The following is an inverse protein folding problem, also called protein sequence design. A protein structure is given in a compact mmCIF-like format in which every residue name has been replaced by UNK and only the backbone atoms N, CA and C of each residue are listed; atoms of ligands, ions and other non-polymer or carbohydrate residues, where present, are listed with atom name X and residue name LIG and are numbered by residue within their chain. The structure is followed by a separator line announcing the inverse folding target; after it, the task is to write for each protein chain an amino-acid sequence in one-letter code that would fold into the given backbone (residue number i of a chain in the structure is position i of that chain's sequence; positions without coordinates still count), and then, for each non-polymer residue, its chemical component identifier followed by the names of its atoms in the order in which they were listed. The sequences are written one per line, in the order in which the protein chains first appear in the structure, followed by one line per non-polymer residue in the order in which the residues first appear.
data_IF_824507026530
#
_entry.id   IF_824507026530
#
_cell.length_a   1.000
_cell.length_b   1.000
_cell.length_c   1.000
_cell.angle_alpha   90.00
_cell.angle_beta   90.00
_cell.angle_gamma   90.00
#
_symmetry.space_group_name_H-M   'P 1'
#
loop_
_entity.id
_entity.type
_entity.pdbx_description
1 polymer ?
#
# COMPACT_ATOMS: atom_id res chain seq x y z
N UNK A 1 -19.24 6.02 1.01
CA UNK A 1 -20.07 4.80 1.03
C UNK A 1 -20.44 4.55 2.57
N UNK A 2 -20.81 4.75 3.31
CA UNK A 2 -20.86 4.30 4.87
C UNK A 2 -21.85 3.10 4.75
N UNK A 3 -21.67 1.94 4.63
CA UNK A 3 -21.93 0.39 5.15
C UNK A 3 -20.99 -0.84 4.69
N UNK A 4 -20.52 -1.01 6.24
CA UNK A 4 -19.73 -2.46 6.10
C UNK A 4 -20.10 -3.66 4.84
N UNK A 5 -21.21 -3.24 3.99
CA UNK A 5 -21.32 -3.64 3.24
C UNK A 5 -20.71 -4.09 1.56
N UNK A 6 -19.65 -3.11 1.23
CA UNK A 6 -19.49 -2.70 0.03
C UNK A 6 -18.21 -2.57 0.16
N UNK A 7 -17.37 -3.22 1.15
CA UNK A 7 -16.15 -2.86 0.98
C UNK A 7 -14.78 -3.72 0.03
N UNK A 8 -15.38 -4.66 -1.30
CA UNK A 8 -15.10 -4.86 -2.21
C UNK A 8 -15.36 -4.62 -3.54
N UNK A 9 -16.26 -3.35 -3.42
CA UNK A 9 -17.17 -2.28 -4.71
C UNK A 9 -15.68 -2.05 -5.90
N UNK A 10 -14.47 -1.81 -5.19
CA UNK A 10 -13.45 -1.22 -6.24
C UNK A 10 -12.93 -1.87 -6.77
N UNK A 11 -12.76 -3.62 -6.25
CA UNK A 11 -12.59 -4.92 -6.98
C UNK A 11 -13.46 -5.54 -7.80
N UNK A 12 -14.99 -5.34 -7.54
CA UNK A 12 -16.02 -6.03 -8.11
C UNK A 12 -15.98 -4.30 -9.90
N UNK A 13 -16.01 -3.68 -9.44
CA UNK A 13 -16.49 -2.38 -10.46
C UNK A 13 -15.42 -1.84 -11.39
N UNK A 14 -13.77 -2.72 -11.09
CA UNK A 14 -12.98 -2.24 -11.63
C UNK A 14 -12.09 -0.99 -11.77
N UNK A 15 -11.95 0.12 -10.11
CA UNK A 15 -11.67 1.11 -9.78
C UNK A 15 -10.66 0.83 -8.75
N UNK A 16 -9.83 2.09 -8.54
CA UNK A 16 -8.66 1.70 -7.42
C UNK A 16 -9.28 2.49 -6.33
N UNK A 17 -9.53 1.75 -5.40
CA UNK A 17 -10.03 2.03 -4.09
C UNK A 17 -9.93 1.89 -2.75
N UNK A 18 -9.46 2.22 -1.69
CA UNK A 18 -8.97 1.63 -0.39
C UNK A 18 -9.77 0.69 0.56
N UNK A 19 -10.92 0.92 0.43
CA UNK A 19 -11.83 0.13 0.82
C UNK A 19 -11.64 -1.73 0.75
N UNK A 20 -11.07 -2.37 1.74
CA UNK A 20 -11.11 -3.68 1.27
C UNK A 20 -11.63 -4.66 2.40
N UNK A 21 -12.18 -5.76 1.65
CA UNK A 21 -12.60 -6.78 3.36
C UNK A 21 -12.03 -8.18 2.87
N UNK A 22 -10.63 -8.22 3.76
CA UNK A 22 -10.26 -9.60 3.66
C UNK A 22 -9.66 -10.13 4.88
N UNK A 23 -10.10 -11.72 4.83
CA UNK A 23 -10.11 -12.36 6.13
C UNK A 23 -8.40 -12.75 6.83
N UNK A 24 -7.64 -12.15 5.98
CA UNK A 24 -6.54 -12.18 5.88
C UNK A 24 -5.88 -10.51 6.05
N UNK A 25 -5.27 -10.46 6.90
CA UNK A 25 -4.80 -8.79 6.79
C UNK A 25 -3.10 -8.91 6.50
N UNK A 26 -2.78 -7.84 6.22
CA UNK A 26 -1.28 -7.19 5.81
C UNK A 26 -1.13 -6.87 7.12
N UNK A 27 0.37 -7.55 8.12
CA UNK A 27 0.19 -7.53 9.45
C UNK A 27 0.90 -5.85 9.76
N UNK A 28 1.53 -5.83 8.42
CA UNK A 28 2.32 -4.23 8.52
C UNK A 28 1.60 -2.84 8.32
N UNK A 29 0.27 -3.11 7.19
CA UNK A 29 -0.79 -2.37 7.26
C UNK A 29 -1.49 -1.79 9.02
N UNK A 30 -1.74 -3.11 9.67
CA UNK A 30 -2.42 -3.22 10.62
C UNK A 30 -1.38 -2.59 11.66
N UNK A 31 0.09 -2.43 11.64
CA UNK A 31 1.29 -1.59 12.48
C UNK A 31 1.02 -0.30 12.45
N UNK A 32 0.95 0.28 10.93
CA UNK A 32 0.57 1.46 10.67
C UNK A 32 -1.10 2.00 11.69
N UNK A 33 -1.67 1.32 11.42
CA UNK A 33 -3.28 1.74 11.99
C UNK A 33 -3.46 1.84 13.15
N UNK A 34 -2.98 0.75 14.22
CA UNK A 34 -2.95 0.79 15.40
C UNK A 34 -2.01 1.85 16.27
N UNK A 35 -1.20 1.88 15.04
CA UNK A 35 0.35 2.87 15.71
C UNK A 35 -0.74 4.84 15.11
N UNK A 36 -1.01 5.30 13.99
CA UNK A 36 -1.24 6.82 13.66
C UNK A 36 -2.52 6.77 13.29
N UNK A 37 -3.76 5.42 13.54
CA UNK A 37 -4.98 5.67 13.49
C UNK A 37 -6.13 4.78 14.14
N UNK A 38 -5.63 4.58 15.59
CA UNK A 38 -6.34 3.47 16.79
C UNK A 38 -7.59 3.33 16.66
N UNK A 39 -8.25 5.01 15.91
CA UNK A 39 -9.73 5.07 16.53
C UNK A 39 -10.66 4.20 14.86
N UNK A 40 -9.16 4.05 13.84
CA UNK A 40 -10.15 3.28 12.82
C UNK A 40 -10.49 1.60 12.70
N UNK A 41 -9.96 1.03 13.94
CA UNK A 41 -9.92 -0.04 14.26
C UNK A 41 -11.51 -0.12 14.88
N UNK A 42 -12.07 -1.61 13.95
CA UNK A 42 -13.06 -1.97 14.06
C UNK A 42 -12.80 -3.67 14.81
N UNK A 43 -13.19 -3.41 15.89
CA UNK A 43 -12.58 -4.20 17.11
C UNK A 43 -13.33 -5.65 16.80
N UNK A 44 -14.78 -5.63 15.92
CA UNK A 44 -15.17 -6.94 16.73
C UNK A 44 -15.24 -8.30 15.81
N UNK A 45 -14.11 -7.90 14.43
CA UNK A 45 -14.19 -9.20 13.59
C UNK A 45 -12.95 -9.31 12.61
N UNK A 46 -11.89 -9.40 13.22
CA UNK A 46 -10.58 -9.17 12.47
C UNK A 46 -10.80 -8.88 11.00
N UNK A 47 -11.29 -7.68 10.71
CA UNK A 47 -11.66 -6.82 9.55
C UNK A 47 -11.42 -5.40 9.25
N UNK A 48 -10.15 -5.10 8.88
CA UNK A 48 -10.01 -3.63 8.26
C UNK A 48 -11.46 -3.51 7.23
N UNK A 49 -11.90 -2.37 7.58
CA UNK A 49 -12.53 -1.64 6.97
C UNK A 49 -11.94 -0.71 6.90
N UNK A 50 -10.44 -0.03 5.95
CA UNK A 50 -9.70 1.20 5.67
C UNK A 50 -10.96 1.67 5.28
N UNK A 51 -11.53 2.96 6.47
CA UNK A 51 -12.68 3.87 5.82
C UNK A 51 -11.81 4.78 6.55
N UNK A 52 -11.00 5.76 5.38
CA UNK A 52 -10.82 7.23 5.89
C UNK A 52 -12.15 8.02 5.86
N UNK A 53 -12.60 8.38 7.14
CA UNK A 53 -13.49 9.07 7.49
C UNK A 53 -13.55 10.52 6.58
N UNK A 54 -14.74 10.73 6.40
CA UNK A 54 -14.50 12.07 5.54
C UNK A 54 -14.89 13.22 6.28
N UNK A 55 -14.58 13.08 7.42
CA UNK A 55 -13.31 13.83 8.72
C UNK A 55 -12.59 14.22 8.48
N UNK A 56 -11.32 13.19 8.06
CA UNK A 56 -9.78 12.89 8.04
C UNK A 56 -9.60 12.62 6.47
N UNK A 57 -9.43 13.86 6.20
CA UNK A 57 -9.50 14.17 4.50
C UNK A 57 -7.64 14.20 4.15
N UNK A 58 -7.09 14.56 5.05
CA UNK A 58 -5.44 13.80 5.41
C UNK A 58 -5.15 12.28 5.09
N UNK A 59 -5.87 11.95 5.34
CA UNK A 59 -5.36 9.83 5.44
C UNK A 59 -5.75 9.66 4.24
N UNK A 60 -7.03 10.45 3.56
CA UNK A 60 -8.00 9.90 2.39
C UNK A 60 -6.71 10.52 1.20
N UNK A 61 -5.89 12.04 1.55
CA UNK A 61 -5.27 12.09 0.21
C UNK A 61 -3.46 11.59 0.58
N UNK A 62 -3.32 11.46 1.44
CA UNK A 62 -1.95 10.34 1.98
C UNK A 62 -2.31 8.79 1.48
N UNK A 63 -2.85 8.25 1.13
CA UNK A 63 -3.25 6.92 1.13
C UNK A 63 -3.54 7.04 -0.37
N UNK A 64 -3.33 8.21 -1.30
CA UNK A 64 -3.68 8.76 -2.60
C UNK A 64 -5.36 8.46 -3.35
N UNK A 65 -6.33 8.98 -2.18
CA UNK A 65 -7.65 9.03 -2.47
C UNK A 65 -8.07 10.49 -2.53
N UNK A 66 -7.71 10.36 -3.97
CA UNK A 66 -8.44 11.45 -4.98
C UNK A 66 -10.05 11.73 -4.66
N UNK A 67 -10.48 11.34 -5.03
CA UNK A 67 -12.12 10.94 -4.92
C UNK A 67 -13.12 10.28 -4.28
N UNK A 68 -14.04 11.02 -3.34
CA UNK A 68 -14.82 10.46 -2.73
C UNK A 68 -16.15 10.25 -3.12
N UNK A 69 -16.94 9.17 -2.95
CA UNK A 69 -17.87 9.20 -3.35
C UNK A 69 -18.93 9.13 -1.76
N UNK A 70 -19.84 10.00 -1.84
CA UNK A 70 -20.80 9.69 -0.46
C UNK A 70 -22.41 9.53 -0.87
N UNK A 71 -23.25 9.56 0.04
CA UNK A 71 -24.78 9.83 0.16
C UNK A 71 -25.08 11.12 0.73
N UNK A 72 -24.10 11.71 0.79
CA UNK A 72 -24.48 13.22 1.74
C UNK A 72 -24.04 14.02 1.16
N UNK A 73 -25.02 15.05 0.56
CA UNK A 73 -24.54 15.95 -0.13
C UNK A 73 -24.00 17.04 0.75
N UNK A 74 -23.42 17.47 1.99
CA UNK A 74 -23.06 18.21 3.19
C UNK A 74 -21.95 18.02 3.65
N UNK A 75 -20.45 17.16 2.99
CA UNK A 75 -19.64 17.34 3.18
C UNK A 75 -18.84 18.68 3.59
N UNK A 76 -17.75 18.83 4.34
CA UNK A 76 -17.42 19.97 4.92
C UNK A 76 -16.76 20.35 3.16
N UNK A 77 -16.71 21.63 2.71
CA UNK A 77 -16.36 21.85 1.56
C UNK A 77 -15.02 22.71 1.94
N UNK A 78 -14.32 22.65 3.09
CA UNK A 78 -13.02 23.15 3.07
C UNK A 78 -12.16 21.79 2.98
N UNK A 79 -12.42 20.83 3.32
CA UNK A 79 -11.83 19.15 3.25
C UNK A 79 -12.15 18.66 1.35
N UNK A 80 -13.51 18.94 1.32
CA UNK A 80 -14.12 18.44 -0.14
C UNK A 80 -14.58 18.95 -1.01
N UNK A 81 -14.16 18.97 -2.13
CA UNK A 81 -15.06 19.97 -3.35
C UNK A 81 -15.88 18.92 -3.74
N UNK A 82 -17.40 19.36 -4.28
CA UNK A 82 -18.30 18.83 -4.57
C UNK A 82 -18.02 19.08 -6.56
N UNK A 83 -17.94 18.07 -6.72
CA UNK A 83 -17.90 17.79 -8.28
C UNK A 83 -19.14 17.75 -9.09
N UNK A 84 -19.72 16.92 -8.66
CA UNK A 84 -21.25 16.16 -9.46
C UNK A 84 -21.75 15.38 -8.69
N UNK A 85 -23.01 15.49 -8.80
CA UNK A 85 -24.39 14.32 -8.19
C UNK A 85 -25.33 13.74 -8.95
N UNK A 86 -25.04 12.43 -8.97
CA UNK A 86 -25.86 11.44 -9.60
C UNK A 86 -27.09 10.74 -8.83
N UNK A 87 -27.93 11.35 -9.11
CA UNK A 87 -29.47 10.27 -8.58
C UNK A 87 -28.95 9.70 -6.80
N UNK A 88 -28.69 10.78 -6.20
CA UNK A 88 -28.58 10.64 -4.73
C UNK A 88 -26.90 10.21 -4.35
N UNK A 89 -26.12 10.15 -5.48
CA UNK A 89 -25.24 9.92 -4.97
C UNK A 89 -24.28 10.91 -5.12
N UNK A 90 -23.20 11.87 -4.42
CA UNK A 90 -22.43 13.24 -4.48
C UNK A 90 -20.85 12.58 -5.23
N UNK A 91 -20.36 13.28 -5.77
CA UNK A 91 -18.85 12.60 -6.45
C UNK A 91 -17.45 14.29 -6.15
N UNK A 92 -17.29 13.87 -4.60
CA UNK A 92 -16.17 14.75 -4.08
C UNK A 92 -14.68 14.78 -4.33
N UNK A 93 -14.08 15.71 -4.61
CA UNK A 93 -12.78 15.75 -4.73
C UNK A 93 -12.24 16.14 -3.39
N UNK A 94 -11.54 15.44 -3.30
CA UNK A 94 -10.19 16.53 -1.67
C UNK A 94 -9.74 17.25 -2.18
N UNK A 95 -9.41 18.16 -1.35
CA UNK A 95 -8.83 19.42 -1.62
C UNK A 95 -7.20 19.29 -1.06
N UNK A 96 -6.97 18.75 -0.31
CA UNK A 96 -5.11 18.14 -0.10
C UNK A 96 -5.27 17.27 -1.48
N UNK A 97 -4.04 17.38 -1.77
CA UNK A 97 -3.15 16.74 -3.23
C UNK A 97 -3.32 15.21 -2.38
N UNK A 98 -3.92 14.57 -3.57
CA UNK A 98 -3.61 12.42 -3.26
C UNK A 98 -2.34 12.11 -3.96
N UNK A 99 -1.49 11.76 -3.33
CA UNK A 99 -0.58 11.11 -4.26
C UNK A 99 -0.17 9.51 -3.84
N UNK A 100 -0.17 8.68 -4.46
CA UNK A 100 0.13 7.16 -4.51
C UNK A 100 1.39 6.96 -4.26
N UNK A 101 2.59 7.58 -4.04
CA UNK A 101 3.52 7.78 -3.92
C UNK A 101 4.30 9.25 -3.56
N UNK A 102 5.15 9.18 -3.00
CA UNK A 102 5.69 10.55 -1.83
C UNK A 102 7.25 10.10 -1.98
N UNK A 103 8.05 11.61 -1.86
CA UNK A 103 9.28 11.65 -1.92
C UNK A 103 9.88 12.08 -0.15
N UNK A 104 10.82 11.40 0.29
CA UNK A 104 10.99 12.12 1.37
C UNK A 104 12.73 12.58 1.67
N UNK A 105 13.63 13.41 2.30
CA UNK A 105 14.63 13.90 2.39
C UNK A 105 15.13 13.09 3.93
N UNK A 106 13.78 13.86 4.65
CA UNK A 106 14.18 13.56 6.02
C UNK A 106 13.30 11.88 6.44
N UNK A 107 13.91 11.53 7.69
CA UNK A 107 13.98 10.16 7.70
C UNK A 107 13.89 9.88 9.32
N UNK A 108 12.82 9.21 10.01
CA UNK A 108 13.23 9.00 11.58
C UNK A 108 12.49 7.55 11.72
N UNK A 109 12.98 7.58 12.96
CA UNK A 109 13.15 5.97 13.61
C UNK A 109 11.85 5.13 13.73
N UNK A 110 11.41 4.15 12.91
CA UNK A 110 9.86 3.80 13.56
C UNK A 110 9.37 4.16 14.99
N UNK A 111 10.88 3.43 15.77
CA UNK A 111 10.47 3.80 17.21
C UNK A 111 10.10 5.58 18.13
N UNK A 112 10.71 5.98 16.83
CA UNK A 112 9.93 7.23 17.36
C UNK A 112 8.96 7.61 16.85
N UNK A 113 8.45 7.40 15.51
CA UNK A 113 6.94 7.46 14.57
C UNK A 113 6.21 6.39 16.22
N UNK A 114 6.12 5.37 16.61
CA UNK A 114 5.25 4.88 17.69
C UNK A 114 5.44 5.46 18.99
N UNK A 115 6.45 6.07 19.55
CA UNK A 115 6.39 7.13 20.47
C UNK A 115 5.42 8.46 20.43
N UNK A 116 5.93 9.02 19.50
CA UNK A 116 5.14 10.65 19.40
C UNK A 116 3.96 9.99 18.56
N UNK A 117 3.92 9.28 17.81
CA UNK A 117 2.55 9.31 17.09
C UNK A 117 1.14 9.36 18.00
N UNK A 118 0.04 10.55 17.80
CA UNK A 118 -0.95 10.61 18.07
C UNK A 118 -1.92 11.76 17.21
N UNK A 119 -3.09 11.82 17.54
CA UNK A 119 -4.21 12.54 16.65
C UNK A 119 -3.78 13.89 16.52
N UNK A 120 -3.20 14.45 17.44
CA UNK A 120 -2.83 15.88 16.81
C UNK A 120 -1.64 16.14 16.17
N UNK A 121 -0.78 15.30 15.92
CA UNK A 121 1.04 15.27 15.06
C UNK A 121 0.99 14.30 14.26
N UNK A 122 0.24 13.02 14.48
CA UNK A 122 0.22 12.71 13.10
C UNK A 122 0.53 12.81 11.54
N UNK A 123 -0.30 13.55 11.38
CA UNK A 123 -0.08 14.67 9.94
C UNK A 123 1.29 15.33 9.55
N UNK A 124 1.46 16.26 10.60
CA UNK A 124 3.01 16.58 10.99
C UNK A 124 4.32 15.48 11.03
N UNK A 125 4.08 14.70 11.38
CA UNK A 125 5.02 13.37 11.37
C UNK A 125 4.62 12.94 9.63
N UNK A 126 4.05 12.29 9.62
CA UNK A 126 3.86 11.67 7.96
C UNK A 126 4.55 12.86 7.26
N UNK A 127 3.50 13.95 6.76
CA UNK A 127 4.63 14.91 5.54
C UNK A 127 5.60 15.47 5.86
N UNK A 128 6.37 15.22 6.58
CA UNK A 128 7.79 15.59 7.27
C UNK A 128 8.77 14.71 7.00
N UNK A 129 8.42 13.63 7.24
CA UNK A 129 9.24 12.59 7.91
C UNK A 129 8.93 11.17 7.42
N UNK A 130 9.84 10.35 6.66
CA UNK A 130 9.58 8.99 6.36
C UNK A 130 10.01 8.08 7.84
N UNK A 131 9.36 7.26 8.24
CA UNK A 131 10.10 6.44 9.60
C UNK A 131 10.21 5.36 8.99
N UNK A 132 11.70 4.70 9.39
CA UNK A 132 12.36 3.55 8.58
C UNK A 132 13.40 3.45 10.13
N UNK A 133 13.04 1.39 9.57
CA UNK A 133 13.97 0.72 10.86
C UNK A 133 15.16 1.43 11.66
N UNK A 134 16.15 1.73 10.52
CA UNK A 134 17.04 2.74 10.37
C UNK A 134 17.23 4.18 10.67
N UNK A 135 16.55 4.38 10.84
CA UNK A 135 16.11 6.28 10.66
C UNK A 135 16.66 6.63 12.34
N UNK A 136 16.44 8.30 11.52
CA UNK A 136 17.15 9.33 13.15
C UNK A 136 16.27 8.96 14.59
N UNK A 137 16.67 8.94 15.23
CA UNK A 137 16.13 8.70 16.66
C UNK A 137 15.40 10.36 16.36
N UNK A 138 14.48 11.01 17.50
CA UNK A 138 13.83 11.77 17.51
C UNK A 138 13.27 11.51 19.00
N UNK A 139 13.57 12.48 20.28
CA UNK A 139 12.48 12.57 21.14
C UNK A 139 11.77 13.46 21.02
N UNK A 140 11.57 14.28 21.01
CA UNK A 140 10.00 15.38 20.80
C UNK A 140 9.73 16.09 19.28
N UNK A 141 8.88 16.13 18.81
CA UNK A 141 8.44 16.99 17.91
C UNK A 141 9.30 18.78 17.22
N UNK A 142 9.79 18.58 18.26
CA UNK A 142 10.89 20.55 17.81
C UNK A 142 12.13 19.65 17.37
N UNK A 143 12.27 18.25 17.66
CA UNK A 143 13.57 17.15 16.62
C UNK A 143 13.16 17.32 15.39
N UNK A 144 11.93 17.41 15.12
CA UNK A 144 11.71 16.97 13.48
C UNK A 144 11.93 17.98 12.67
N UNK A 145 12.62 17.76 11.59
CA UNK A 145 13.27 18.86 10.52
C UNK A 145 11.79 19.09 9.84
N UNK A 146 12.18 20.59 9.18
CA UNK A 146 10.88 20.95 8.46
C UNK A 146 11.28 20.21 6.52
N UNK A 147 10.41 20.47 6.76
CA UNK A 147 10.29 20.12 4.96
C UNK A 147 11.44 20.75 3.87
N UNK A 148 12.09 19.92 3.30
CA UNK A 148 13.48 20.80 2.73
C UNK A 148 12.55 21.66 1.34
N UNK A 149 13.60 22.41 1.02
CA UNK A 149 12.88 22.96 -0.45
C UNK A 149 13.22 21.97 -2.06
N UNK A 150 14.47 20.63 -1.30
CA UNK A 150 14.63 19.86 -2.36
C UNK A 150 13.37 18.74 -1.96
N UNK A 151 12.84 18.03 -0.78
CA UNK A 151 11.64 17.79 -0.75
C UNK A 151 10.40 18.08 -1.37
N UNK A 152 10.24 19.38 -1.10
CA UNK A 152 8.84 20.44 -2.03
C UNK A 152 9.23 20.66 -3.32
N UNK A 153 10.49 20.12 -4.08
CA UNK A 153 10.40 20.50 -5.16
C UNK A 153 10.60 19.45 -5.97
N UNK A 154 10.98 18.01 -5.41
CA UNK A 154 10.69 16.73 -5.86
C UNK A 154 9.31 16.35 -6.64
N UNK A 155 9.60 15.28 -7.00
CA UNK A 155 7.74 14.50 -7.64
C UNK A 155 8.34 13.23 -7.48
N UNK A 156 7.21 12.34 -7.67
CA UNK A 156 6.88 11.23 -7.78
C UNK A 156 5.69 10.42 -8.60
N UNK A 157 5.63 9.80 -9.92
CA UNK A 157 4.26 9.71 -10.19
C UNK A 157 4.68 8.29 -10.84
N UNK A 158 3.37 7.54 -10.08
CA UNK A 158 3.24 5.84 -10.37
C UNK A 158 2.21 6.26 -11.61
N UNK A 159 2.25 5.52 -12.75
CA UNK A 159 1.17 4.94 -13.73
C UNK A 159 0.64 3.93 -13.32
N UNK A 160 -1.05 3.26 -13.79
CA UNK A 160 -1.87 2.78 -13.43
C UNK A 160 -0.70 1.18 -14.28
N UNK A 161 -0.75 -0.02 -13.57
CA UNK A 161 -0.65 -0.97 -13.44
C UNK A 161 -1.05 -1.41 -15.14
N UNK A 162 -0.34 -1.25 -16.31
CA UNK A 162 -1.00 -2.35 -17.32
C UNK A 162 -0.99 -3.80 -17.11
N UNK A 163 -0.11 -4.14 -16.03
CA UNK A 163 -0.66 -5.78 -15.92
C UNK A 163 -0.34 -5.94 -14.33
N UNK A 164 -1.60 -6.66 -13.47
CA UNK A 164 -1.35 -7.10 -12.28
C UNK A 164 -0.31 -6.90 -11.46
N UNK A 165 0.57 -7.03 -12.07
CA UNK A 165 2.53 -7.48 -10.91
C UNK A 165 3.11 -6.18 -11.51
N UNK A 166 2.92 -5.47 -12.26
CA UNK A 166 3.98 -4.80 -12.66
C UNK A 166 3.26 -2.97 -12.66
N UNK A 167 3.99 -2.34 -11.24
CA UNK A 167 3.69 -0.72 -12.17
C UNK A 167 5.35 -0.16 -12.25
N UNK A 168 5.03 0.58 -13.08
CA UNK A 168 6.35 1.79 -13.53
C UNK A 168 6.03 3.45 -13.25
N UNK A 169 6.76 4.07 -13.34
CA UNK A 169 6.64 5.05 -12.63
C UNK A 169 8.29 6.13 -13.24
N UNK A 170 8.42 7.76 -12.41
CA UNK A 170 8.95 8.05 -12.57
C UNK A 170 9.52 8.95 -11.20
N UNK A 171 10.56 9.03 -11.05
CA UNK A 171 10.70 10.03 -9.61
C UNK A 171 12.06 11.24 -10.30
N UNK A 172 11.68 12.61 -10.06
CA UNK A 172 12.40 13.86 -10.17
C UNK A 172 12.68 14.11 -8.88
N UNK A 173 14.02 13.59 -8.28
CA UNK A 173 14.77 14.07 -6.69
C UNK A 173 15.74 15.19 -7.12
N UNK A 174 15.22 15.79 -6.20
CA UNK A 174 16.64 17.05 -5.62
C UNK A 174 17.39 16.95 -4.70
N UNK A 175 17.23 16.02 -3.98
CA UNK A 175 18.35 15.23 -3.22
C UNK A 175 18.57 14.04 -3.27
N UNK A 176 19.25 13.13 -2.69
CA UNK A 176 19.33 12.08 -2.09
C UNK A 176 17.98 11.78 -0.94
N UNK A 177 17.50 10.70 -1.01
CA UNK A 177 16.10 10.54 -0.19
C UNK A 177 15.76 8.97 -0.53
N UNK A 178 14.27 8.93 -0.52
CA UNK A 178 13.31 7.88 0.12
C UNK A 178 12.20 8.18 -0.86
N UNK A 179 11.58 7.33 -1.85
CA UNK A 179 10.48 7.26 -2.34
C UNK A 179 9.52 6.33 -0.98
N UNK A 180 8.31 6.55 -0.76
CA UNK A 180 7.21 5.72 -0.17
C UNK A 180 6.03 5.69 -0.80
N UNK A 181 5.98 4.67 -1.43
CA UNK A 181 4.71 3.93 -2.31
C UNK A 181 3.47 3.90 -1.02
N UNK A 182 2.97 4.18 -1.55
CA UNK A 182 0.52 3.84 -0.89
C UNK A 182 0.70 2.31 -1.12
N UNK A 183 1.72 1.20 -1.10
CA UNK A 183 1.48 -0.20 -1.45
C UNK A 183 2.13 -0.91 -0.12
N UNK A 184 1.01 -1.46 0.41
CA UNK A 184 1.36 -2.65 1.74
C UNK A 184 2.70 -2.96 1.74
N UNK A 185 3.81 -3.23 2.53
CA UNK A 185 5.36 -3.87 2.11
C UNK A 185 4.97 -5.30 2.43
N UNK A 186 5.18 -6.10 1.89
CA UNK A 186 5.63 -7.44 1.76
C UNK A 186 6.65 -7.71 1.18
N UNK A 187 7.16 -9.29 1.80
CA UNK A 187 7.97 -9.85 0.82
C UNK A 187 7.67 -10.61 -0.51
N UNK A 188 8.04 -10.17 -0.98
CA UNK A 188 7.68 -10.11 -2.95
C UNK A 188 7.70 -9.23 -3.70
N UNK A 189 8.01 -7.79 -2.91
CA UNK A 189 7.62 -6.82 -3.41
C UNK A 189 9.55 -6.43 -4.21
N UNK A 190 9.92 -6.24 -5.41
CA UNK A 190 10.93 -5.76 -6.48
C UNK A 190 10.92 -4.50 -6.84
N UNK A 191 12.04 -3.58 -6.31
CA UNK A 191 11.95 -2.18 -6.82
C UNK A 191 13.31 -2.19 -7.85
N UNK A 192 13.02 -1.61 -9.08
CA UNK A 192 14.23 -1.21 -9.82
C UNK A 192 13.91 0.34 -10.15
N UNK A 193 15.49 0.65 -10.09
CA UNK A 193 15.73 2.17 -10.68
C UNK A 193 16.58 2.43 -11.46
N UNK A 194 16.28 2.72 -12.72
CA UNK A 194 16.85 3.05 -13.97
C UNK A 194 17.11 1.47 -14.31
N UNK A 195 16.61 0.61 -14.11
CA UNK A 195 16.87 -1.01 -14.38
C UNK A 195 17.65 -1.57 -13.58
N UNK A 196 17.89 -1.07 -12.42
CA UNK A 196 19.10 -1.29 -10.96
C UNK A 196 18.09 -1.78 -10.09
N UNK A 197 18.46 -2.83 -9.17
CA UNK A 197 17.36 -3.44 -8.37
C UNK A 197 18.24 -2.62 -7.26
N UNK A 198 17.11 -2.30 -6.43
CA UNK A 198 17.23 -1.59 -5.10
C UNK A 198 16.64 -2.19 -3.95
N UNK A 199 17.31 -2.02 -3.10
CA UNK A 199 16.86 -3.00 -1.60
C UNK A 199 15.37 -1.74 -1.17
N UNK A 200 14.34 -3.27 -0.80
CA UNK A 200 13.20 -2.07 -0.41
C UNK A 200 13.09 -2.20 1.25
N UNK A 201 12.77 -1.67 2.03
CA UNK A 201 11.73 -1.40 3.22
C UNK A 201 10.68 -1.02 3.56
N UNK A 202 10.39 -1.11 4.80
CA UNK A 202 8.90 -0.97 5.32
C UNK A 202 9.19 0.17 5.82
N UNK A 203 8.34 1.30 5.28
CA UNK A 203 8.37 2.75 5.36
C UNK A 203 7.09 2.84 6.63
N UNK A 204 6.96 4.14 6.93
CA UNK A 204 6.14 4.77 7.87
C UNK A 204 4.85 3.47 8.43
N UNK A 205 6.04 2.28 9.11
CA UNK A 205 5.54 0.68 9.34
C UNK A 205 4.43 0.11 8.60
N UNK A 206 3.73 0.56 7.23
CA UNK A 206 3.12 -0.03 6.82
C UNK A 206 3.16 -0.50 5.18
N UNK A 207 4.36 0.68 4.72
CA UNK A 207 4.38 0.93 3.38
C UNK A 207 5.51 0.56 2.56
N UNK A 208 5.77 0.41 1.38
CA UNK A 208 6.77 -0.15 0.73
C UNK A 208 7.72 1.29 0.20
N UNK A 209 8.95 0.87 1.09
CA UNK A 209 9.94 2.17 0.72
C UNK A 209 11.24 1.88 -0.18
N UNK A 210 12.07 2.50 0.04
CA UNK A 210 12.90 2.31 -1.17
C UNK A 210 14.21 3.82 -1.18
N UNK A 211 15.41 3.63 -1.56
CA UNK A 211 16.01 4.85 -1.48
C UNK A 211 16.51 5.25 -3.03
N UNK A 212 16.36 6.48 -2.91
CA UNK A 212 16.46 7.36 -4.57
C UNK A 212 17.07 8.47 -4.60
N UNK A 213 18.48 8.00 -5.37
CA UNK A 213 19.56 9.61 -5.51
C UNK A 213 19.07 10.84 -5.82
N UNK A 214 20.01 11.88 -6.33
CA UNK A 214 18.96 12.66 -6.73
C UNK A 214 19.69 12.55 -8.59
N UNK A 215 18.45 12.94 -8.96
CA UNK A 215 18.38 13.10 -10.38
C UNK A 215 16.51 13.04 -11.03
N UNK A 216 16.65 12.51 -12.13
CA UNK A 216 15.56 11.97 -12.69
C UNK A 216 15.42 10.69 -12.98
N UNK A 217 14.89 9.70 -12.54
CA UNK A 217 14.99 8.08 -12.80
C UNK A 217 13.58 7.11 -13.23
N UNK A 218 13.79 6.73 -13.74
CA UNK A 218 12.36 5.97 -14.08
C UNK A 218 12.33 4.49 -12.60
N UNK A 219 11.43 4.40 -12.70
CA UNK A 219 10.74 3.19 -11.51
C UNK A 219 10.03 2.50 -12.40
N UNK A 220 10.06 1.22 -11.88
CA UNK A 220 9.46 -0.09 -11.91
C UNK A 220 9.50 -0.98 -10.48
N UNK A 221 8.21 -1.45 -10.46
CA UNK A 221 7.98 -1.84 -9.22
C UNK A 221 7.15 -3.48 -9.51
N UNK A 222 7.46 -4.70 -9.37
CA UNK A 222 7.08 -5.93 -9.87
C UNK A 222 6.72 -6.48 -8.31
N UNK A 223 5.81 -7.73 -8.35
CA UNK A 223 5.59 -8.41 -7.42
C UNK A 223 5.34 -9.71 -7.44
N UNK A 224 6.47 -10.53 -6.64
CA UNK A 224 6.26 -12.11 -6.69
C UNK A 224 5.87 -12.67 -5.68
N UNK A 225 4.91 -13.42 -5.62
CA UNK A 225 4.25 -13.91 -5.04
C UNK A 225 5.66 -15.01 -3.97
N UNK A 226 6.19 -14.69 -2.59
CA UNK A 226 6.41 -15.77 -1.54
C UNK A 226 6.13 -16.92 -2.12
N UNK A 227 6.89 -18.15 -2.72
CA UNK A 227 6.81 -19.19 -2.18
C UNK A 227 6.26 -20.35 -3.39
N UNK A 228 5.31 -19.03 -4.65
CA UNK A 228 4.54 -19.51 -5.62
C UNK A 228 5.30 -20.68 -6.85
N UNK A 229 6.86 -20.48 -6.77
CA UNK A 229 7.52 -21.10 -7.66
C UNK A 229 8.27 -22.85 -7.32
N UNK A 230 8.10 -22.42 -5.66
CA UNK A 230 8.07 -23.80 -4.82
C UNK A 230 7.03 -24.65 -4.72
N UNK A 231 5.64 -23.82 -4.63
CA UNK A 231 4.84 -24.49 -5.11
C UNK A 231 3.95 -25.25 -5.82
N UNK A 232 4.40 -24.49 -6.90
CA UNK A 232 4.46 -24.99 -8.38
C UNK A 232 5.13 -26.43 -8.80
N UNK A 233 6.12 -26.41 -8.66
CA UNK A 233 7.20 -27.49 -8.60
C UNK A 233 7.20 -28.31 -7.91
N UNK A 234 6.66 -28.14 -6.38
CA UNK A 234 6.15 -29.48 -5.65
C UNK A 234 4.48 -30.56 -6.28
N UNK A 235 3.98 -29.64 -6.94
CA UNK A 235 2.70 -29.81 -7.43
C UNK A 235 2.63 -30.59 -8.35
N UNK A 236 3.95 -29.80 -9.26
CA UNK A 236 4.00 -30.59 -11.18
C UNK A 236 4.34 -32.34 -10.15
N UNK A 237 5.64 -32.47 -9.37
CA UNK A 237 6.19 -33.63 -8.26
C UNK A 237 4.88 -34.58 -8.07
N UNK A 238 3.64 -33.98 -7.50
CA UNK A 238 2.82 -34.68 -6.89
C UNK A 238 1.89 -35.09 -8.08
N UNK A 239 1.65 -34.83 -8.84
CA UNK A 239 1.03 -35.22 -10.13
C UNK A 239 1.58 -35.96 -10.95
N UNK A 240 3.09 -35.78 -11.04
CA UNK A 240 3.77 -36.81 -11.83
C UNK A 240 3.72 -38.54 -10.78
N UNK A 241 3.85 -38.36 -9.76
CA UNK A 241 3.72 -39.64 -8.67
C UNK A 241 2.38 -40.08 -9.05
N UNK A 242 1.12 -39.40 -8.92
CA UNK A 242 -0.11 -39.59 -8.65
C UNK A 242 -0.43 -40.22 -10.23
N UNK A 243 0.08 -39.92 -11.37
CA UNK A 243 -0.43 -40.26 -12.16
C UNK A 243 0.90 -41.74 -12.84
N UNK A 244 1.59 -41.58 -12.21
CA UNK A 244 2.61 -43.04 -12.04
C UNK A 244 2.00 -43.56 -11.45
N UNK A 245 1.31 -44.19 -10.35
CA UNK A 245 0.68 -44.79 -9.34
C UNK A 245 -0.55 -45.74 -10.40
N UNK A 246 -0.96 -44.21 -10.84
CA UNK A 246 -2.49 -44.76 -11.73
C UNK A 246 -1.74 -45.72 -12.85
N UNK A 247 -1.30 -45.22 -13.74
CA UNK A 247 -0.23 -46.04 -14.51
C UNK A 247 -0.15 -47.48 -14.13
N UNK A 248 0.70 -47.54 -12.93
CA UNK A 248 1.39 -48.75 -12.13
C UNK A 248 0.10 -49.61 -12.05
N UNK A 249 -0.70 -49.10 -11.49
CA UNK A 249 -2.40 -49.81 -11.06
C UNK A 249 -3.07 -50.50 -11.97
N UNK A 250 -3.12 -49.86 -13.28
CA UNK A 250 -3.45 -49.83 -14.47
C UNK A 250 -3.01 -51.24 -14.59
N UNK A 251 -1.86 -51.16 -15.27
CA UNK A 251 -0.71 -52.23 -15.61
C UNK A 251 -1.07 -53.56 -15.14
N UNK A 252 -0.94 -53.77 -13.48
CA UNK A 252 -0.91 -54.75 -12.83
C UNK A 252 -2.13 -55.22 -12.69
N UNK A 253 -3.09 -54.82 -12.59
CA UNK A 253 -4.55 -55.04 -12.84
C UNK A 253 -4.80 -55.97 -14.56
N UNK A 254 -4.32 -55.58 -15.64
CA UNK A 254 -4.57 -55.96 -16.96
C UNK A 254 -3.75 -57.27 -16.93
N UNK A 255 -2.83 -57.45 -16.10
CA UNK A 255 -1.49 -58.61 -15.99
C UNK A 255 -1.96 -59.49 -15.27
N UNK A 256 -3.04 -59.13 -14.21
CA UNK A 256 -3.59 -59.96 -13.29
C UNK A 256 -4.90 -60.90 -14.20
N UNK A 257 -5.51 -60.15 -15.05
CA UNK A 257 -6.65 -60.37 -16.09
C UNK A 257 -6.54 -61.51 -17.11
N UNK A 258 -4.99 -61.58 -17.42
CA UNK A 258 -4.54 -62.48 -18.37
C UNK A 258 -4.03 -63.74 -17.79
N UNK A 259 -4.07 -63.76 -16.70
CA UNK A 259 -3.90 -65.40 -15.90
C UNK A 259 -4.74 -66.04 -15.66
#
# INVERSE_FOLDING_TARGET
YSSATYTMDSLAQGYRGISTYNSVLNGNLKEFVDVCYPELYYMDQNRYAFWPNAEDNFLAAFTGVRYLLSKSGDLDSSKYELMQQFGGIYLYRNVQEAATARFYVNTISEDSLKELCNEENRETLLENSLALEDGREIEDLSDLEEISDAQKKSSVVLNAPEKDSCITGTVSARADGYVLCMIPYENGWTVSVDGEEVETEKGDLGFLAFPVKEGEHQLTITFHAPGLKAGVGASIVCWIIYFGMLGYGRRRKRKAAVS
#
